data_IF_746084982565
#
_entry.id   IF_746084982565
#
_cell.length_a   1.000
_cell.length_b   1.000
_cell.length_c   1.000
_cell.angle_alpha   90.00
_cell.angle_beta   90.00
_cell.angle_gamma   90.00
#
_symmetry.space_group_name_H-M   'P 1'
#
loop_
_entity.id
_entity.type
_entity.pdbx_description
1 polymer ?
#
# COMPACT_ATOMS: atom_id res chain seq x y z
N UNK A 1 16.40 -1.90 6.30
CA UNK A 1 15.31 -2.13 5.43
C UNK A 1 14.01 -1.52 6.13
N UNK A 2 13.22 -0.59 5.80
CA UNK A 2 12.04 0.14 6.81
C UNK A 2 11.05 -0.04 6.28
N UNK A 3 9.88 -0.76 6.32
CA UNK A 3 8.67 -0.77 5.79
C UNK A 3 7.58 0.83 6.42
N UNK A 4 7.58 1.29 5.67
CA UNK A 4 6.35 2.77 5.40
C UNK A 4 5.11 2.06 5.21
N UNK A 5 4.13 2.21 5.85
CA UNK A 5 2.65 2.26 6.06
C UNK A 5 2.30 3.65 5.61
N UNK A 6 0.87 3.67 4.57
CA UNK A 6 0.20 4.48 4.25
C UNK A 6 -1.41 4.05 4.67
N UNK A 7 -1.95 4.73 5.80
CA UNK A 7 -3.38 4.24 6.12
C UNK A 7 -4.77 4.93 5.22
N UNK A 8 -5.85 4.46 5.16
CA UNK A 8 -6.74 4.57 4.37
C UNK A 8 -7.64 6.02 5.11
N UNK A 9 -8.32 6.69 3.89
CA UNK A 9 -9.55 7.93 4.32
C UNK A 9 -9.53 8.05 5.67
N UNK A 10 -10.14 7.12 6.20
CA UNK A 10 -10.63 7.38 7.68
C UNK A 10 -10.22 6.32 8.31
N UNK A 11 -9.61 5.74 8.20
CA UNK A 11 -8.76 4.82 9.39
C UNK A 11 -7.88 5.81 10.06
N UNK A 12 -6.64 5.57 10.60
CA UNK A 12 -5.75 5.82 11.63
C UNK A 12 -4.12 5.10 11.42
N UNK A 13 -3.11 5.80 11.55
CA UNK A 13 -2.43 5.31 10.97
C UNK A 13 -1.75 3.78 11.60
N UNK A 14 -2.19 3.36 12.63
CA UNK A 14 -2.01 1.96 13.76
C UNK A 14 -3.27 1.25 13.38
N UNK A 15 -4.12 1.05 12.37
CA UNK A 15 -5.53 0.34 12.54
C UNK A 15 -5.24 -1.13 12.48
N UNK A 16 -6.46 -2.28 12.50
CA UNK A 16 -5.95 -2.90 12.89
C UNK A 16 -4.87 -4.39 11.56
N UNK A 17 -5.12 -4.01 10.10
CA UNK A 17 -4.21 -4.27 9.53
C UNK A 17 -2.77 -3.51 9.71
N UNK A 18 -2.79 -2.48 10.06
CA UNK A 18 -1.45 -2.02 9.32
C UNK A 18 -0.69 -2.75 11.30
N UNK A 19 -0.98 -2.87 12.29
CA UNK A 19 -0.76 -3.76 13.09
C UNK A 19 -0.24 -4.79 12.70
N UNK A 20 -0.69 -5.27 12.79
CA UNK A 20 -0.67 -7.07 12.23
C UNK A 20 0.73 -7.38 10.79
N UNK A 21 0.44 -6.46 10.03
CA UNK A 21 1.52 -6.32 9.00
C UNK A 21 2.99 -6.12 9.62
N UNK A 22 2.74 -4.46 10.64
CA UNK A 22 4.10 -3.90 10.98
C UNK A 22 4.54 -5.20 11.95
N UNK A 23 4.30 -5.69 12.57
CA UNK A 23 4.37 -6.82 13.41
C UNK A 23 5.02 -8.00 12.54
N UNK A 24 4.68 -8.33 11.96
CA UNK A 24 5.44 -9.65 10.57
C UNK A 24 7.11 -8.43 10.20
N UNK A 25 6.74 -7.80 10.03
CA UNK A 25 7.81 -6.96 9.22
C UNK A 25 8.77 -6.82 10.84
N UNK A 26 8.24 -6.28 11.60
CA UNK A 26 9.62 -5.90 12.95
C UNK A 26 10.39 -7.49 13.14
N UNK A 27 9.50 -8.64 13.04
CA UNK A 27 10.11 -10.10 13.59
C UNK A 27 10.83 -10.05 12.42
N UNK A 28 10.78 -9.56 10.96
CA UNK A 28 12.04 -9.90 9.98
C UNK A 28 13.23 -8.88 10.09
N UNK A 29 13.06 -8.33 11.46
CA UNK A 29 14.17 -7.32 11.93
C UNK A 29 13.67 -5.93 10.70
N UNK A 30 12.66 -5.62 9.74
CA UNK A 30 12.45 -4.30 9.19
C UNK A 30 12.18 -3.30 10.78
N UNK A 31 12.58 -2.22 10.30
CA UNK A 31 12.19 -0.83 10.67
C UNK A 31 10.65 -0.42 10.31
N UNK A 32 9.56 -0.33 11.28
CA UNK A 32 8.60 0.33 10.67
C UNK A 32 8.18 1.79 11.18
N UNK A 33 7.25 2.26 10.14
CA UNK A 33 6.94 3.49 10.23
C UNK A 33 5.29 3.50 9.36
N UNK A 34 4.66 4.32 10.54
CA UNK A 34 3.27 4.26 9.67
C UNK A 34 2.99 5.79 9.97
N UNK A 35 2.73 6.49 8.68
CA UNK A 35 2.84 8.19 8.38
C UNK A 35 1.17 8.20 9.56
N UNK A 36 0.62 9.48 9.80
CA UNK A 36 0.08 9.98 10.52
C UNK A 36 -0.66 10.66 9.16
N UNK A 37 -1.92 10.77 8.78
CA UNK A 37 -2.78 11.60 7.48
C UNK A 37 -4.04 11.96 8.25
N UNK A 38 -5.12 11.91 9.29
CA UNK A 38 -5.78 12.05 9.82
C UNK A 38 -5.96 13.58 10.19
N UNK A 39 -5.59 14.34 9.96
CA UNK A 39 -5.83 15.79 9.74
C UNK A 39 -6.05 16.18 8.41
N UNK A 40 -6.06 15.42 7.35
CA UNK A 40 -6.44 15.90 5.93
C UNK A 40 -6.95 14.58 5.00
N UNK A 41 -7.80 14.56 4.38
CA UNK A 41 -8.81 13.56 3.46
C UNK A 41 -8.31 13.96 2.66
N UNK A 42 -6.80 15.03 1.83
CA UNK A 42 -6.91 15.14 0.46
C UNK A 42 -5.51 14.24 0.42
N UNK A 43 -6.08 13.24 -1.18
CA UNK A 43 -5.09 12.22 -1.17
C UNK A 43 -3.66 12.77 -1.76
N UNK A 44 -3.72 13.78 -2.68
CA UNK A 44 -2.80 14.37 -3.35
C UNK A 44 -1.77 15.62 -1.90
N UNK A 45 -2.78 15.59 -0.62
CA UNK A 45 -1.26 16.28 0.37
C UNK A 45 -0.73 15.29 1.29
N UNK A 46 -1.35 13.90 0.49
CA UNK A 46 -1.00 12.84 2.07
C UNK A 46 0.34 12.54 0.74
N UNK A 47 0.02 12.66 -0.42
CA UNK A 47 1.47 11.94 -1.31
C UNK A 47 2.55 13.36 -1.30
N UNK A 48 2.34 14.49 -0.97
CA UNK A 48 3.14 15.43 -0.53
C UNK A 48 3.89 15.19 0.66
N UNK A 49 3.13 14.95 1.71
CA UNK A 49 3.27 14.24 3.18
C UNK A 49 4.62 13.22 3.03
N UNK A 50 3.87 11.98 2.47
CA UNK A 50 4.97 10.87 2.10
C UNK A 50 6.30 11.20 1.36
N UNK A 51 5.94 11.64 0.50
CA UNK A 51 7.40 12.60 -0.03
C UNK A 51 8.60 12.92 1.11
N UNK A 52 7.61 14.05 1.68
CA UNK A 52 8.36 14.72 2.50
C UNK A 52 9.51 14.05 3.74
N UNK A 53 8.26 12.71 4.09
CA UNK A 53 9.42 11.63 5.26
C UNK A 53 10.30 11.01 3.71
N UNK A 54 9.92 10.25 2.84
CA UNK A 54 10.62 9.48 2.35
C UNK A 54 12.09 10.19 2.12
N UNK A 55 11.98 11.76 1.83
CA UNK A 55 13.20 12.57 1.69
C UNK A 55 14.26 12.02 2.69
N UNK A 56 13.91 12.25 3.56
CA UNK A 56 14.62 12.31 5.16
C UNK A 56 15.36 10.40 5.31
N UNK A 57 14.71 9.95 4.67
CA UNK A 57 15.08 8.33 5.13
C UNK A 57 16.53 7.80 4.12
N UNK A 58 17.24 7.40 5.07
CA UNK A 58 18.51 6.74 4.78
C UNK A 58 18.68 5.65 4.34
N UNK A 59 17.66 4.47 4.98
CA UNK A 59 17.21 3.12 4.45
C UNK A 59 17.08 3.18 3.58
N UNK A 60 16.88 1.76 2.95
CA UNK A 60 16.04 1.07 1.77
C UNK A 60 14.59 0.74 2.13
N UNK A 61 13.51 0.97 1.93
CA UNK A 61 12.35 0.97 1.83
C UNK A 61 11.16 0.35 1.01
N UNK A 62 10.60 -0.45 1.91
CA UNK A 62 8.35 -0.46 1.21
C UNK A 62 7.93 0.05 1.48
N UNK A 63 7.04 -0.06 0.50
CA UNK A 63 5.49 0.70 0.56
C UNK A 63 4.63 0.19 0.97
N UNK A 64 4.22 0.52 1.87
CA UNK A 64 2.81 -0.07 1.91
C UNK A 64 1.24 0.16 2.25
N UNK A 65 0.20 -0.12 1.33
CA UNK A 65 -0.72 1.43 1.30
C UNK A 65 -1.79 0.36 1.59
N UNK A 66 -2.95 0.82 2.18
CA UNK A 66 -4.21 0.83 2.51
C UNK A 66 -5.32 1.55 1.87
N UNK A 67 -6.48 1.09 0.53
CA UNK A 67 -6.89 2.06 0.06
C UNK A 67 -6.51 3.43 -0.40
N UNK A 68 -7.28 4.54 0.23
CA UNK A 68 -6.75 5.81 -0.20
C UNK A 68 -4.65 5.69 0.29
N UNK A 69 -4.38 4.96 0.88
CA UNK A 69 -3.18 4.87 1.09
C UNK A 69 -2.33 4.03 0.11
N UNK A 70 -3.27 3.32 -0.20
CA UNK A 70 -2.57 2.85 -1.85
C UNK A 70 -2.47 3.11 -2.39
N UNK A 71 -3.15 4.22 -3.04
CA UNK A 71 -2.99 5.38 -4.20
C UNK A 71 -1.63 6.42 -3.51
N UNK A 72 -1.96 6.76 -2.66
CA UNK A 72 -0.33 7.44 -2.11
C UNK A 72 0.83 7.04 -2.08
N UNK A 73 0.80 5.56 -1.40
CA UNK A 73 2.22 4.91 -1.68
C UNK A 73 2.44 4.96 -3.30
N UNK A 74 1.53 4.20 -3.98
CA UNK A 74 1.69 4.06 -5.53
C UNK A 74 2.50 5.64 -6.25
N UNK A 75 1.47 6.51 -6.33
CA UNK A 75 2.12 7.82 -6.76
C UNK A 75 3.18 8.52 -6.29
N UNK A 76 3.49 8.38 -5.09
CA UNK A 76 4.72 8.61 -4.34
C UNK A 76 6.23 7.78 -5.13
N UNK A 77 5.85 6.62 -5.35
CA UNK A 77 6.94 5.56 -5.80
C UNK A 77 6.88 6.24 -7.57
N UNK A 78 6.25 6.89 -7.83
CA UNK A 78 7.15 7.54 -9.48
C UNK A 78 8.08 8.48 -8.67
N UNK A 79 8.67 9.14 -7.87
CA UNK A 79 9.30 10.62 -7.81
C UNK A 79 9.99 10.02 -6.88
N UNK A 80 9.89 8.57 -6.00
CA UNK A 80 11.26 7.79 -5.15
C UNK A 80 11.28 6.39 -5.84
N UNK A 81 12.58 6.11 -5.32
CA UNK A 81 12.97 4.37 -5.41
C UNK A 81 12.56 3.96 -4.62
N UNK A 82 11.52 2.86 -4.43
CA UNK A 82 10.92 1.94 -3.39
C UNK A 82 11.28 0.62 -4.03
N UNK A 83 12.03 -0.36 -2.59
CA UNK A 83 12.66 -1.71 -2.92
C UNK A 83 11.51 -2.25 -3.75
N UNK A 84 10.06 -2.19 -3.02
CA UNK A 84 9.16 -3.32 -2.90
C UNK A 84 7.48 -2.16 -2.98
N UNK A 85 6.59 -2.68 -3.50
CA UNK A 85 5.04 -1.91 -2.74
C UNK A 85 4.21 -3.03 -2.35
N UNK A 86 3.43 -3.33 -2.02
CA UNK A 86 2.67 -3.65 -1.28
C UNK A 86 1.27 -3.21 -0.96
N UNK A 87 -0.20 -3.46 -2.00
CA UNK A 87 -0.99 -2.61 -2.22
C UNK A 87 -2.05 -3.51 -1.40
N UNK A 88 -3.07 -2.90 -0.32
CA UNK A 88 -4.39 -3.98 -0.09
C UNK A 88 -5.58 -2.84 -0.57
N UNK A 89 -6.60 -3.38 -1.58
CA UNK A 89 -7.43 -2.84 -1.90
C UNK A 89 -7.54 -1.19 -2.01
N UNK A 90 -6.21 -0.89 -3.43
CA UNK A 90 -5.83 0.49 -3.57
C UNK A 90 -6.97 1.33 -4.01
N UNK A 91 -7.45 2.94 -3.87
CA UNK A 91 -8.14 3.54 -3.95
C UNK A 91 -7.68 4.39 -5.28
N UNK A 92 -7.32 3.07 -6.61
CA UNK A 92 -7.05 3.82 -7.77
C UNK A 92 -8.06 4.06 -9.10
N UNK A 93 -7.76 5.09 -9.88
CA UNK A 93 -8.79 5.46 -10.56
C UNK A 93 -9.82 6.68 -10.28
N UNK A 94 -10.09 6.76 -9.27
CA UNK A 94 -10.78 7.78 -8.40
C UNK A 94 -11.40 9.17 -8.94
N UNK A 95 -12.49 9.14 -9.37
CA UNK A 95 -12.69 10.69 -9.91
C UNK A 95 -12.47 11.69 -8.81
N UNK A 96 -12.04 12.99 -8.92
CA UNK A 96 -11.29 13.68 -8.48
C UNK A 96 -10.39 13.18 -7.73
N UNK A 97 -9.07 12.69 -7.91
CA UNK A 97 -8.00 11.84 -7.53
C UNK A 97 -7.02 12.93 -8.78
N UNK A 98 -6.32 13.70 -8.50
CA UNK A 98 -5.07 14.06 -9.37
C UNK A 98 -4.51 13.10 -10.39
N UNK A 99 -4.16 11.90 -9.85
CA UNK A 99 -3.10 11.37 -10.83
C UNK A 99 -4.17 10.31 -10.82
N UNK A 100 -4.65 9.55 -12.38
CA UNK A 100 -5.29 8.87 -13.03
C UNK A 100 -4.80 7.77 -13.91
N UNK A 101 -3.33 7.71 -14.04
CA UNK A 101 -2.40 7.41 -15.06
C UNK A 101 -1.65 6.66 -13.36
N UNK A 102 -0.57 5.67 -13.62
CA UNK A 102 0.49 5.43 -12.41
C UNK A 102 1.56 4.98 -13.06
N UNK A 103 2.70 5.33 -13.29
CA UNK A 103 3.87 4.86 -13.89
C UNK A 103 4.84 4.65 -12.41
N UNK A 104 4.48 3.70 -11.48
CA UNK A 104 5.59 3.39 -10.69
C UNK A 104 7.00 3.06 -11.04
N UNK A 105 8.55 3.91 -10.24
CA UNK A 105 9.69 3.18 -10.54
C UNK A 105 10.15 2.12 -9.92
N UNK A 106 9.53 1.12 -9.03
CA UNK A 106 8.95 0.18 -8.69
C UNK A 106 9.13 -1.02 -9.39
N UNK A 107 9.76 -2.22 -9.13
CA UNK A 107 9.26 -3.12 -10.45
C UNK A 107 8.65 -4.16 -9.32
N UNK A 108 8.87 -4.56 -8.21
CA UNK A 108 8.46 -5.31 -7.28
C UNK A 108 7.06 -5.31 -6.76
N UNK A 109 5.76 -4.81 -7.53
CA UNK A 109 4.42 -4.48 -7.09
C UNK A 109 3.53 -5.61 -6.60
N UNK A 110 3.32 -6.05 -5.88
CA UNK A 110 1.67 -6.94 -5.29
C UNK A 110 0.58 -6.11 -4.50
N UNK A 111 -0.46 -6.46 -5.39
CA UNK A 111 -1.89 -6.09 -5.25
C UNK A 111 -2.41 -7.60 -4.12
N UNK A 112 -3.10 -6.55 -3.00
CA UNK A 112 -4.52 -7.82 -2.82
C UNK A 112 -5.58 -7.08 -2.55
N UNK A 113 -6.39 -7.79 -3.63
CA UNK A 113 -7.93 -6.89 -3.00
C UNK A 113 -9.18 -8.17 -3.19
N UNK A 114 -10.12 -7.74 -2.31
CA UNK A 114 -11.23 -8.57 -1.90
C UNK A 114 -12.31 -8.60 -2.97
N UNK A 115 -13.24 -9.62 -3.61
CA UNK A 115 -13.89 -9.95 -4.64
C UNK A 115 -14.97 -9.23 -4.45
N UNK A 116 -15.39 -9.02 -2.92
CA UNK A 116 -16.70 -8.34 -2.42
C UNK A 116 -16.36 -6.94 -1.50
N UNK A 117 -15.93 -5.97 -2.33
CA UNK A 117 -15.46 -5.24 -1.93
C UNK A 117 -16.56 -3.71 -3.11
N UNK A 118 -17.25 -2.92 -1.83
CA UNK A 118 -18.21 -2.36 -2.42
C UNK A 118 -17.95 -0.90 -2.25
N UNK A 119 -16.91 -0.52 -1.92
CA UNK A 119 -15.93 0.50 -1.98
C UNK A 119 -14.99 0.98 -3.12
N UNK A 120 -13.77 0.54 -3.38
CA UNK A 120 -13.31 0.21 -4.60
C UNK A 120 -13.70 -0.98 -5.24
N UNK A 121 -13.96 -0.73 -6.39
CA UNK A 121 -14.13 -1.78 -7.37
C UNK A 121 -12.85 -2.49 -8.18
N UNK A 122 -13.03 -4.14 -7.79
CA UNK A 122 -11.84 -4.58 -8.03
C UNK A 122 -11.37 -4.36 -9.32
N UNK A 123 -12.08 -4.23 -10.12
CA UNK A 123 -11.93 -3.88 -11.56
C UNK A 123 -10.90 -2.85 -11.99
N UNK A 124 -10.31 -1.86 -10.77
CA UNK A 124 -9.41 -0.93 -10.70
C UNK A 124 -8.43 -1.46 -10.59
N UNK A 125 -7.79 -2.79 -9.53
CA UNK A 125 -6.65 -3.28 -9.38
C UNK A 125 -6.15 -4.37 -10.55
N UNK A 126 -7.61 -4.84 -11.10
CA UNK A 126 -7.13 -5.64 -12.45
C UNK A 126 -6.18 -4.74 -13.33
N UNK A 127 -7.21 -3.68 -13.63
CA UNK A 127 -6.68 -2.69 -14.87
C UNK A 127 -5.40 -2.41 -14.47
N UNK A 128 -5.17 -1.81 -13.49
CA UNK A 128 -3.59 -1.30 -13.20
C UNK A 128 -2.78 -2.49 -13.36
N UNK A 129 -3.06 -3.58 -12.63
CA UNK A 129 -2.21 -5.12 -12.80
C UNK A 129 -1.95 -5.35 -13.98
N UNK A 130 -2.80 -5.66 -14.82
CA UNK A 130 -2.81 -5.99 -15.96
C UNK A 130 -1.91 -4.57 -16.90
N UNK A 131 -1.82 -3.45 -16.70
CA UNK A 131 -1.12 -1.80 -17.23
C UNK A 131 0.25 -2.21 -17.16
N UNK A 132 0.60 -2.35 -15.27
CA UNK A 132 1.77 -2.35 -14.79
C UNK A 132 2.87 -4.03 -14.66
N UNK A 133 1.81 -5.27 -15.38
CA UNK A 133 2.19 -6.14 -15.40
C UNK A 133 3.51 -6.55 -14.20
N UNK A 134 2.16 -6.45 -13.13
CA UNK A 134 2.71 -7.15 -11.48
C UNK A 134 1.49 -8.09 -11.11
N UNK A 135 2.03 -8.05 -9.93
CA UNK A 135 1.26 -9.40 -9.53
C UNK A 135 0.08 -8.82 -8.30
N UNK A 136 -1.24 -10.10 -8.75
CA UNK A 136 -2.18 -9.47 -8.51
C UNK A 136 -3.05 -10.67 -7.15
N UNK A 137 -3.69 -10.51 -6.05
CA UNK A 137 -3.72 -11.64 -5.48
C UNK A 137 -5.57 -11.48 -5.23
N UNK A 138 -6.54 -11.80 -5.71
CA UNK A 138 -8.30 -12.09 -5.87
C UNK A 138 -8.42 -12.74 -5.17
N UNK A 139 -8.78 -12.18 -3.53
CA UNK A 139 -9.10 -13.41 -2.42
C UNK A 139 -10.80 -12.91 -1.65
N UNK A 140 -11.52 -13.73 -1.33
CA UNK A 140 -12.55 -13.16 -0.68
C UNK A 140 -12.67 -12.89 0.49
N UNK A 141 -13.36 -11.26 0.43
CA UNK A 141 -13.04 -9.92 1.19
C UNK A 141 -13.77 -9.31 1.03
N UNK A 142 -14.07 -8.20 1.65
CA UNK A 142 -14.35 -6.97 1.52
C UNK A 142 -13.69 -5.85 1.77
N UNK A 143 -13.88 -4.74 1.55
CA UNK A 143 -13.09 -3.69 1.35
C UNK A 143 -12.21 -3.45 2.59
N UNK A 144 -12.40 -3.28 3.81
CA UNK A 144 -11.33 -3.59 4.90
C UNK A 144 -10.72 -4.70 4.84
N UNK A 145 -11.27 -6.37 4.51
CA UNK A 145 -10.20 -7.29 4.47
C UNK A 145 -10.25 -7.62 5.57
N UNK A 146 -10.77 -7.28 7.11
CA UNK A 146 -10.55 -7.93 8.38
C UNK A 146 -10.77 -8.95 8.84
N UNK A 147 -12.39 -9.68 7.70
CA UNK A 147 -12.41 -11.51 7.59
C UNK A 147 -11.41 -12.37 6.96
N UNK A 148 -10.16 -11.55 6.45
CA UNK A 148 -9.51 -12.19 5.25
C UNK A 148 -7.66 -11.69 6.03
N UNK A 149 -8.14 -11.44 6.83
CA UNK A 149 -6.60 -11.23 7.96
C UNK A 149 -5.42 -11.27 7.55
N UNK A 150 -5.74 -12.70 7.94
CA UNK A 150 -4.38 -13.80 8.07
C UNK A 150 -4.07 -14.27 6.82
N UNK A 151 -5.09 -13.96 5.64
CA UNK A 151 -4.75 -14.33 4.18
C UNK A 151 -3.45 -13.44 3.97
N UNK A 152 -4.34 -12.12 4.01
CA UNK A 152 -3.44 -11.18 3.73
C UNK A 152 -2.19 -10.60 4.61
N UNK A 153 -2.19 -11.25 5.26
CA UNK A 153 -1.02 -11.20 6.47
C UNK A 153 0.22 -12.47 5.71
N UNK A 154 -0.37 -13.64 5.80
CA UNK A 154 0.67 -14.59 4.92
C UNK A 154 0.86 -14.02 3.94
N UNK A 155 0.59 -13.53 2.45
CA UNK A 155 0.57 -12.61 1.55
C UNK A 155 1.91 -11.83 1.35
N UNK A 156 1.67 -10.95 2.73
CA UNK A 156 2.60 -10.34 2.93
C UNK A 156 3.92 -10.52 3.72
N UNK A 157 3.76 -11.67 4.20
CA UNK A 157 4.86 -12.39 4.69
C UNK A 157 6.02 -12.85 3.26
N UNK A 158 5.26 -13.32 2.70
CA UNK A 158 6.09 -14.25 1.44
C UNK A 158 6.75 -12.74 0.78
N UNK A 159 6.18 -11.80 0.23
CA UNK A 159 6.27 -10.85 -0.59
C UNK A 159 7.47 -10.09 0.42
N UNK A 160 7.68 -9.72 1.62
CA UNK A 160 8.89 -9.27 2.34
C UNK A 160 10.15 -9.95 2.38
N UNK A 161 9.99 -11.86 2.36
CA UNK A 161 10.73 -12.61 2.28
C UNK A 161 11.74 -12.93 0.98
N UNK A 162 10.89 -12.27 -0.01
CA UNK A 162 11.41 -12.07 -1.44
C UNK A 162 12.00 -10.52 -1.43
N UNK A 163 11.81 -9.89 -0.85
CA UNK A 163 12.69 -8.55 -0.96
C UNK A 163 14.01 -8.05 0.20
N UNK A 164 13.40 -8.92 0.96
CA UNK A 164 14.37 -8.64 1.99
C UNK A 164 16.24 -9.43 1.88
N UNK A 165 15.94 -10.74 0.58
CA UNK A 165 16.83 -11.61 0.22
C UNK A 165 17.94 -10.59 -0.63
#
# INVERSE_FOLDING_TARGET
>A
MKVCFSHGKESGPWGTKIKRLAKIAENMACGVESIDYTDTMDPDLRVERLLGVLAKEQDEFVLVGSSMGGYVSLVASQEVHAEAIFLMAPALYIPGYERQEYRSRCSHIEIVHGWSDDVIPVEHSIRYAQEANCTLHLISGDHPLNSSLEVVAGLFERFLEQVID
#
